data_IF_618159121562
#
_entry.id   IF_618159121562
#
_cell.length_a   1.000
_cell.length_b   1.000
_cell.length_c   1.000
_cell.angle_alpha   90.00
_cell.angle_beta   90.00
_cell.angle_gamma   90.00
#
_symmetry.space_group_name_H-M   'P 1'
#
loop_
_entity.id
_entity.type
_entity.pdbx_description
1 polymer ?
#
# COMPACT_ATOMS: atom_id res chain seq x y z
N UNK A 1 -29.54 4.77 -7.09
CA UNK A 1 -30.13 4.38 -5.64
C UNK A 1 -28.95 3.90 -4.90
N UNK A 2 -29.33 4.76 -3.87
CA UNK A 2 -27.55 4.40 -2.79
C UNK A 2 -28.12 3.15 -2.33
N UNK A 3 -26.93 2.11 -2.35
CA UNK A 3 -27.35 0.76 -1.45
C UNK A 3 -26.84 1.21 -0.11
N UNK A 4 -28.18 0.59 0.68
CA UNK A 4 -27.87 0.73 2.03
C UNK A 4 -26.65 -0.23 2.73
N UNK A 5 -26.74 1.06 3.86
CA UNK A 5 -25.27 0.09 4.46
C UNK A 5 -25.76 -0.95 5.08
N UNK A 6 -24.49 -2.23 4.86
CA UNK A 6 -24.81 -3.78 6.23
C UNK A 6 -24.05 -3.53 7.12
N UNK A 7 -25.14 -4.07 7.98
CA UNK A 7 -24.83 -4.50 9.41
C UNK A 7 -25.19 -5.84 10.05
N UNK A 8 -24.01 -6.63 10.39
CA UNK A 8 -24.34 -7.47 11.25
C UNK A 8 -24.24 -7.40 12.39
N UNK A 9 -25.10 -7.67 13.22
CA UNK A 9 -25.75 -7.41 14.23
C UNK A 9 -25.65 -8.79 14.84
N UNK A 10 -24.50 -8.63 16.14
CA UNK A 10 -24.41 -10.04 16.90
C UNK A 10 -24.45 -9.93 18.09
N UNK A 11 -25.51 -10.84 18.93
CA UNK A 11 -25.47 -10.82 20.40
C UNK A 11 -26.17 -11.89 20.81
N UNK A 12 -26.23 -12.63 21.88
CA UNK A 12 -26.92 -14.07 22.53
C UNK A 12 -28.34 -13.25 22.93
N UNK A 13 -28.61 -12.59 22.96
CA UNK A 13 -30.16 -11.84 23.46
C UNK A 13 -30.38 -11.78 22.42
N UNK A 14 -32.18 -13.07 21.76
CA UNK A 14 -32.73 -12.68 20.47
C UNK A 14 -33.94 -11.37 21.09
N UNK A 15 -34.06 -11.10 21.83
CA UNK A 15 -34.86 -9.60 22.11
C UNK A 15 -34.29 -8.13 21.83
N UNK A 16 -32.99 -8.16 22.44
CA UNK A 16 -31.80 -6.85 21.82
C UNK A 16 -31.54 -6.55 20.57
N UNK A 17 -31.29 -8.25 19.77
CA UNK A 17 -31.52 -8.62 18.57
C UNK A 17 -32.18 -7.83 17.73
N UNK A 18 -33.68 -8.17 18.09
CA UNK A 18 -34.93 -7.59 17.40
C UNK A 18 -35.28 -6.09 17.32
N UNK A 19 -35.00 -5.49 19.21
CA UNK A 19 -35.28 -4.54 19.17
C UNK A 19 -34.08 -3.19 18.59
N UNK A 20 -33.01 -3.51 18.16
CA UNK A 20 -31.17 -3.06 17.31
C UNK A 20 -32.03 -3.71 15.73
N UNK A 21 -32.38 -4.42 15.36
CA UNK A 21 -33.00 -4.68 14.07
C UNK A 21 -33.68 -3.47 13.53
N UNK A 22 -35.13 -3.23 14.70
CA UNK A 22 -36.07 -2.63 14.06
C UNK A 22 -35.61 -1.19 14.17
N UNK A 23 -34.98 -0.64 15.04
CA UNK A 23 -34.41 0.58 15.08
C UNK A 23 -33.31 0.86 14.01
N UNK A 24 -32.49 0.17 13.25
CA UNK A 24 -31.16 0.32 12.20
C UNK A 24 -31.92 0.23 10.89
N UNK A 25 -32.74 -0.51 11.41
CA UNK A 25 -33.87 -0.87 9.58
C UNK A 25 -34.63 0.89 9.48
N UNK A 26 -34.75 1.30 10.64
CA UNK A 26 -36.13 2.75 10.68
C UNK A 26 -35.00 3.51 9.86
N UNK A 27 -33.73 3.55 10.27
CA UNK A 27 -32.54 4.49 10.26
C UNK A 27 -31.83 3.77 8.76
N UNK A 28 -32.20 3.73 7.57
CA UNK A 28 -32.08 2.35 6.75
C UNK A 28 -30.73 2.04 6.49
N UNK A 29 -30.52 1.27 7.09
CA UNK A 29 -29.48 0.14 7.39
C UNK A 29 -30.07 -1.11 7.16
N UNK A 30 -29.78 -1.78 6.21
CA UNK A 30 -29.62 -3.43 6.02
C UNK A 30 -28.94 -4.13 7.33
N UNK A 31 -29.82 -4.96 8.03
CA UNK A 31 -29.26 -5.59 9.43
C UNK A 31 -29.41 -6.77 8.98
N UNK A 32 -28.39 -7.63 9.03
CA UNK A 32 -28.35 -9.15 9.30
C UNK A 32 -28.10 -9.60 10.71
N UNK A 33 -28.66 -10.90 11.40
CA UNK A 33 -28.16 -10.73 12.83
C UNK A 33 -27.68 -12.18 13.31
N UNK A 34 -27.24 -12.70 13.85
CA UNK A 34 -26.33 -13.82 14.22
C UNK A 34 -26.77 -13.90 15.65
N UNK A 35 -26.80 -14.51 16.22
CA UNK A 35 -26.71 -14.97 17.57
C UNK A 35 -25.61 -15.75 18.55
N UNK A 36 -24.80 -15.65 17.50
CA UNK A 36 -23.19 -16.25 18.40
C UNK A 36 -21.75 -16.17 17.15
N UNK A 37 -20.78 -15.60 17.93
CA UNK A 37 -20.23 -15.48 16.82
C UNK A 37 -19.52 -16.53 15.97
N UNK A 38 -19.44 -18.13 16.02
CA UNK A 38 -19.43 -18.75 15.23
C UNK A 38 -20.93 -18.44 13.91
N UNK A 39 -21.82 -17.76 13.91
CA UNK A 39 -22.71 -17.52 12.99
C UNK A 39 -22.09 -16.60 12.38
N UNK A 40 -21.82 -15.46 12.93
CA UNK A 40 -21.48 -14.51 12.61
C UNK A 40 -20.29 -14.37 11.55
N UNK A 41 -19.24 -15.13 11.78
CA UNK A 41 -18.18 -15.51 11.30
C UNK A 41 -18.71 -16.32 9.65
N UNK A 42 -19.75 -17.39 10.06
CA UNK A 42 -20.46 -18.09 8.83
C UNK A 42 -20.76 -17.04 7.41
N UNK A 43 -21.33 -16.34 8.55
CA UNK A 43 -22.42 -15.05 7.32
C UNK A 43 -21.25 -13.98 7.14
N UNK A 44 -20.20 -13.69 7.65
CA UNK A 44 -19.10 -12.88 6.74
C UNK A 44 -18.30 -13.37 5.67
N UNK A 45 -18.13 -14.94 5.97
CA UNK A 45 -18.05 -15.54 4.42
C UNK A 45 -18.75 -15.56 2.98
N UNK A 46 -20.25 -15.49 3.48
CA UNK A 46 -21.03 -15.43 2.30
C UNK A 46 -21.53 -14.55 1.80
N UNK A 47 -21.26 -13.11 2.34
CA UNK A 47 -22.07 -11.99 2.12
C UNK A 47 -20.56 -10.70 2.25
N UNK A 48 -21.26 -9.82 1.91
CA UNK A 48 -20.25 -8.51 2.64
C UNK A 48 -20.80 -7.40 3.26
N UNK A 49 -20.25 -6.92 4.54
CA UNK A 49 -20.30 -6.18 5.40
C UNK A 49 -19.95 -4.30 5.58
N UNK A 50 -20.85 -3.75 5.83
CA UNK A 50 -20.32 -2.53 6.23
C UNK A 50 -19.89 -1.95 7.70
N UNK A 51 -20.15 -2.89 8.56
CA UNK A 51 -19.89 -2.58 10.19
C UNK A 51 -20.24 -4.12 10.69
N UNK A 52 -19.50 -4.50 11.50
CA UNK A 52 -19.86 -5.33 12.68
C UNK A 52 -20.14 -4.99 14.04
N UNK A 53 -21.26 -4.80 14.60
CA UNK A 53 -21.80 -4.71 15.77
C UNK A 53 -21.84 -5.94 17.32
N UNK A 54 -21.07 -5.99 17.56
CA UNK A 54 -20.92 -7.13 18.36
C UNK A 54 -21.48 -6.70 20.37
N UNK A 55 -21.53 -7.81 20.73
CA UNK A 55 -21.84 -7.72 22.21
C UNK A 55 -20.50 -8.22 22.84
N UNK A 56 -19.98 -7.79 23.83
CA UNK A 56 -18.61 -8.18 24.20
C UNK A 56 -18.73 -10.02 25.04
N UNK A 57 -20.11 -9.65 25.94
CA UNK A 57 -20.31 -11.20 26.72
C UNK A 57 -21.23 -11.78 25.89
N UNK A 58 -20.52 -12.95 25.05
CA UNK A 58 -21.33 -13.99 24.87
C UNK A 58 -21.12 -15.13 24.82
N UNK A 59 -22.20 -16.36 24.72
CA UNK A 59 -21.15 -17.22 25.46
C UNK A 59 -20.38 -18.14 24.39
N UNK A 60 -19.96 -19.18 24.56
CA UNK A 60 -18.92 -20.19 23.41
C UNK A 60 -17.68 -18.66 23.64
N UNK A 61 -17.68 -17.89 22.52
CA UNK A 61 -17.06 -16.74 21.82
C UNK A 61 -17.04 -15.85 22.36
N UNK A 62 -16.55 -14.86 22.62
CA UNK A 62 -16.84 -13.68 23.49
C UNK A 62 -16.86 -12.35 22.54
N UNK A 63 -16.97 -11.40 22.44
CA UNK A 63 -16.93 -10.29 20.96
C UNK A 63 -15.66 -9.94 20.80
N UNK A 64 -14.47 -10.02 22.15
CA UNK A 64 -13.17 -9.63 21.62
C UNK A 64 -12.42 -10.48 20.90
N UNK A 65 -13.11 -12.07 20.67
CA UNK A 65 -12.25 -13.07 20.22
C UNK A 65 -12.76 -12.80 19.03
N UNK A 66 -14.03 -12.75 18.70
CA UNK A 66 -14.80 -12.18 17.52
C UNK A 66 -14.04 -11.37 16.82
N UNK A 67 -13.83 -10.23 16.94
CA UNK A 67 -13.17 -8.87 16.93
C UNK A 67 -11.68 -9.29 16.27
N UNK A 68 -10.71 -9.72 16.74
CA UNK A 68 -9.99 -10.54 16.46
C UNK A 68 -9.50 -11.50 15.53
N UNK A 69 -10.30 -12.08 15.09
CA UNK A 69 -10.99 -13.10 13.81
C UNK A 69 -11.19 -12.30 12.85
N UNK A 70 -12.09 -11.26 12.93
CA UNK A 70 -12.84 -10.13 11.84
C UNK A 70 -11.39 -9.43 11.77
N UNK A 71 -10.61 -8.81 12.10
CA UNK A 71 -9.34 -7.97 11.95
C UNK A 71 -8.13 -8.68 11.07
N UNK A 72 -8.29 -10.16 11.50
CA UNK A 72 -7.19 -11.06 10.56
C UNK A 72 -7.87 -11.30 9.73
N UNK A 73 -9.33 -11.48 9.63
CA UNK A 73 -9.69 -12.46 8.01
C UNK A 73 -9.97 -10.87 7.09
N UNK A 74 -10.61 -9.72 7.96
CA UNK A 74 -11.30 -8.49 7.21
C UNK A 74 -10.94 -7.51 7.79
N UNK A 75 -9.23 -6.65 7.62
CA UNK A 75 -8.90 -5.91 8.02
C UNK A 75 -9.43 -4.86 8.18
N UNK A 76 -9.91 -4.33 7.45
CA UNK A 76 -10.89 -2.93 7.11
C UNK A 76 -12.25 -3.17 7.72
N UNK A 77 -12.94 -4.01 8.03
CA UNK A 77 -14.35 -3.87 8.29
C UNK A 77 -14.16 -3.52 9.87
N UNK A 78 -14.76 -2.60 10.05
CA UNK A 78 -14.81 -1.80 11.77
C UNK A 78 -15.75 -2.81 12.20
N UNK A 79 -15.56 -3.17 13.40
CA UNK A 79 -15.64 -3.37 14.62
C UNK A 79 -16.74 -2.51 15.75
N UNK A 80 -17.87 -2.47 16.06
CA UNK A 80 -18.24 -1.44 17.19
C UNK A 80 -18.92 -2.55 18.46
N UNK A 81 -18.14 -2.34 19.51
CA UNK A 81 -18.97 -3.55 20.44
C UNK A 81 -19.81 -2.41 21.44
N UNK A 82 -20.60 -3.71 21.92
CA UNK A 82 -21.44 -3.52 23.19
C UNK A 82 -21.29 -3.53 24.23
N UNK A 83 -21.13 -3.14 25.41
CA UNK A 83 -20.72 -3.57 26.67
C UNK A 83 -21.81 -3.27 27.83
N UNK A 84 -22.17 -3.88 28.76
CA UNK A 84 -22.75 -3.51 30.39
C UNK A 84 -22.36 -2.83 31.00
N UNK A 85 -20.85 -2.79 30.99
CA UNK A 85 -19.87 -1.63 32.07
C UNK A 85 -18.74 -1.05 31.29
N UNK A 86 -18.79 -0.05 31.07
CA UNK A 86 -17.60 0.53 30.56
C UNK A 86 -16.66 0.79 31.32
N UNK A 87 -16.14 0.22 31.91
CA UNK A 87 -14.51 0.47 32.42
C UNK A 87 -13.51 1.21 31.35
N UNK A 88 -13.04 1.99 31.88
CA UNK A 88 -11.80 2.77 31.63
C UNK A 88 -10.49 2.23 31.21
N UNK A 89 -10.13 0.42 31.81
CA UNK A 89 -9.48 0.20 31.69
C UNK A 89 -9.44 -0.83 30.25
N UNK A 90 -10.93 -1.25 29.53
CA UNK A 90 -11.22 -2.12 28.49
C UNK A 90 -11.50 -1.52 27.16
N UNK A 91 -11.78 -0.25 27.71
CA UNK A 91 -11.61 0.50 26.47
C UNK A 91 -10.53 1.18 26.14
N UNK A 92 -9.32 1.31 26.68
CA UNK A 92 -7.71 1.26 26.49
C UNK A 92 -7.35 0.29 25.81
N UNK A 93 -7.48 -1.05 26.02
CA UNK A 93 -7.08 -2.22 25.50
C UNK A 93 -7.78 -2.80 24.55
N UNK A 94 -8.58 -2.21 24.38
CA UNK A 94 -9.20 -2.25 22.79
C UNK A 94 -9.20 -1.56 21.90
N UNK A 95 -9.27 -0.66 22.63
CA UNK A 95 -8.38 0.93 20.98
C UNK A 95 -6.41 0.46 20.70
N UNK A 96 -6.29 -0.82 21.33
CA UNK A 96 -5.00 -0.94 21.16
C UNK A 96 -5.25 -2.61 19.84
N UNK A 97 -6.30 -3.40 19.80
CA UNK A 97 -6.48 -4.31 19.39
C UNK A 97 -7.39 -3.92 18.14
N UNK A 98 -7.47 -2.71 17.53
CA UNK A 98 -8.04 -2.42 16.74
C UNK A 98 -10.01 -2.27 16.40
N UNK A 99 -10.18 -2.03 17.32
CA UNK A 99 -11.94 -2.00 17.93
C UNK A 99 -12.52 -0.32 17.66
N UNK A 100 -13.33 -0.24 16.57
CA UNK A 100 -13.55 1.09 16.11
C UNK A 100 -14.35 1.81 17.41
N UNK A 101 -14.98 1.36 17.88
CA UNK A 101 -16.02 1.87 18.87
C UNK A 101 -16.85 1.20 20.18
N UNK A 102 -16.92 1.40 20.91
CA UNK A 102 -17.47 1.20 22.11
C UNK A 102 -19.01 1.82 22.43
N UNK A 103 -19.87 1.10 22.71
CA UNK A 103 -21.56 1.27 23.07
C UNK A 103 -21.63 0.87 24.45
N UNK A 104 -22.20 1.75 25.16
CA UNK A 104 -22.54 1.04 26.23
C UNK A 104 -23.78 0.30 26.60
N UNK A 105 -24.65 -0.48 27.20
CA UNK A 105 -26.05 -1.29 27.62
C UNK A 105 -26.23 0.16 28.76
N UNK A 106 -27.72 0.95 28.84
CA UNK A 106 -28.90 0.63 27.27
C UNK A 106 -28.16 1.65 26.62
N UNK A 107 -28.00 0.96 25.36
CA UNK A 107 -27.55 1.89 23.48
C UNK A 107 -28.80 3.11 23.62
N UNK A 108 -28.17 4.03 23.83
CA UNK A 108 -28.73 4.82 23.24
C UNK A 108 -28.89 5.44 22.29
N UNK A 109 -29.96 5.68 21.36
CA UNK A 109 -30.26 5.72 19.87
C UNK A 109 -29.60 6.33 18.82
N UNK A 110 -29.13 7.88 19.52
CA UNK A 110 -28.39 8.61 18.58
C UNK A 110 -27.14 8.37 18.70
N UNK A 111 -26.41 8.14 19.84
CA UNK A 111 -25.05 7.83 19.85
C UNK A 111 -24.90 6.14 18.92
N UNK A 112 -25.41 5.26 18.74
CA UNK A 112 -25.73 4.29 18.31
C UNK A 112 -26.10 4.53 16.37
N UNK A 113 -26.80 5.31 16.33
CA UNK A 113 -26.66 5.70 14.71
C UNK A 113 -25.40 7.07 14.29
N UNK A 114 -25.03 7.73 14.98
CA UNK A 114 -23.91 8.19 14.58
C UNK A 114 -22.75 8.18 14.95
N UNK A 115 -22.47 6.51 15.39
CA UNK A 115 -21.23 5.75 15.90
C UNK A 115 -21.24 4.61 14.60
N UNK A 116 -22.32 3.92 13.91
CA UNK A 116 -22.50 3.10 13.20
C UNK A 116 -22.26 4.24 11.41
N UNK A 117 -22.63 5.33 11.58
CA UNK A 117 -22.66 6.49 10.22
C UNK A 117 -20.92 6.73 10.21
N UNK A 118 -20.58 6.73 11.61
CA UNK A 118 -18.97 6.96 11.50
C UNK A 118 -18.24 6.11 11.14
N UNK A 119 -18.68 4.85 11.93
CA UNK A 119 -17.64 3.37 11.45
C UNK A 119 -18.16 3.07 9.66
N UNK A 120 -19.42 3.28 9.38
CA UNK A 120 -19.81 2.85 7.76
C UNK A 120 -19.16 4.09 6.58
N UNK A 121 -18.95 5.56 7.40
CA UNK A 121 -18.41 6.59 6.36
C UNK A 121 -17.13 6.13 6.00
N UNK A 122 -16.11 5.41 7.09
CA UNK A 122 -14.96 4.77 7.48
C UNK A 122 -14.99 3.47 6.53
N UNK A 123 -15.58 2.62 6.29
CA UNK A 123 -15.68 1.44 5.56
C UNK A 123 -16.76 1.71 4.60
N UNK A 124 -17.64 2.04 4.27
CA UNK A 124 -18.28 2.82 3.19
C UNK A 124 -17.14 3.41 2.09
N UNK A 125 -16.64 4.09 2.67
CA UNK A 125 -15.81 4.55 1.69
C UNK A 125 -14.74 3.34 1.26
N UNK A 126 -14.78 1.88 1.13
CA UNK A 126 -14.31 0.63 0.97
C UNK A 126 -15.26 0.04 0.30
N UNK A 127 -16.39 0.08 -0.09
CA UNK A 127 -17.46 -1.17 -0.50
C UNK A 127 -18.68 -0.32 -1.54
N UNK A 128 -18.51 0.78 -1.66
CA UNK A 128 -19.27 1.36 -2.87
C UNK A 128 -18.25 2.08 -3.99
N UNK A 129 -17.48 0.78 -5.11
CA UNK A 129 -16.89 0.94 -5.84
C UNK A 129 -15.56 1.67 -5.13
N UNK A 130 -14.80 0.72 -5.22
CA UNK A 130 -13.04 0.76 -5.32
C UNK A 130 -12.30 2.15 -5.99
N UNK A 131 -13.30 3.35 -5.14
CA UNK A 131 -12.70 4.62 -5.04
C UNK A 131 -12.06 4.46 -3.29
N UNK A 132 -10.67 3.83 -3.28
CA UNK A 132 -9.84 4.15 -2.19
C UNK A 132 -9.41 5.74 -2.72
N UNK A 133 -8.77 6.20 -1.17
CA UNK A 133 -8.19 7.38 -1.69
C UNK A 133 -6.87 6.52 -2.24
N UNK A 134 -7.35 6.30 -3.74
CA UNK A 134 -6.34 5.51 -4.67
C UNK A 134 -5.94 6.87 -5.19
N UNK A 135 -5.34 7.20 -5.50
CA UNK A 135 -4.98 8.07 -6.49
C UNK A 135 -5.26 7.42 -7.67
N UNK A 136 -5.19 7.41 -9.08
CA UNK A 136 -5.48 6.37 -9.95
C UNK A 136 -3.86 6.01 -10.46
N UNK A 137 -3.00 6.32 -9.82
CA UNK A 137 -1.33 5.80 -10.04
C UNK A 137 -0.77 5.98 -8.90
N UNK A 138 -1.25 5.44 -7.27
CA UNK A 138 -0.70 4.90 -6.18
C UNK A 138 -1.37 3.97 -6.18
N UNK A 139 -0.24 2.44 -6.15
CA UNK A 139 -1.25 1.44 -6.18
C UNK A 139 -0.34 0.36 -4.73
N UNK A 140 -1.35 0.34 -3.45
CA UNK A 140 -0.89 0.24 -2.59
C UNK A 140 -2.03 -1.02 -1.51
N UNK A 141 -1.54 -1.41 -0.91
CA UNK A 141 -2.29 -2.07 -0.06
C UNK A 141 -1.87 -2.00 1.81
N UNK A 142 -0.92 -0.67 1.57
CA UNK A 142 -0.54 -0.58 3.15
C UNK A 142 -0.70 -0.19 3.71
N UNK A 143 -1.57 -0.25 5.25
CA UNK A 143 -2.41 0.41 5.92
C UNK A 143 -1.41 1.87 6.01
N UNK A 144 -0.12 1.84 6.18
CA UNK A 144 1.00 3.03 6.42
C UNK A 144 0.48 4.12 4.69
N UNK A 145 0.61 3.41 4.43
CA UNK A 145 0.40 4.29 3.02
C UNK A 145 -0.86 4.65 3.04
N UNK A 146 -1.91 4.03 3.59
CA UNK A 146 -3.39 4.61 3.14
C UNK A 146 -3.49 5.93 4.19
N UNK A 147 -2.92 5.88 5.88
CA UNK A 147 -2.68 6.80 6.01
C UNK A 147 -2.04 8.20 5.74
N UNK A 148 -1.03 7.76 5.14
CA UNK A 148 -0.65 8.89 4.39
C UNK A 148 -0.80 8.87 3.07
N UNK A 149 -2.12 8.97 2.35
CA UNK A 149 -3.14 9.17 1.08
C UNK A 149 -4.04 10.24 2.02
N UNK A 150 -4.39 9.41 2.95
CA UNK A 150 -5.14 10.41 4.03
C UNK A 150 -4.92 11.73 4.51
N UNK A 151 -3.37 11.89 4.53
CA UNK A 151 -2.89 13.33 5.51
C UNK A 151 -3.16 14.01 3.99
N UNK A 152 -2.57 13.72 2.16
CA UNK A 152 -2.47 14.03 1.43
C UNK A 152 -3.74 14.75 0.65
N UNK A 153 -4.80 13.92 1.19
CA UNK A 153 -6.06 14.91 1.51
C UNK A 153 -6.10 15.58 1.65
N UNK A 154 -5.91 15.16 3.45
CA UNK A 154 -6.14 16.70 4.22
C UNK A 154 -5.66 17.90 3.85
N UNK A 155 -3.93 17.94 3.38
CA UNK A 155 -3.27 18.88 3.21
C UNK A 155 -4.07 19.43 1.82
N UNK A 156 -4.24 18.71 0.51
CA UNK A 156 -4.71 18.83 -0.22
C UNK A 156 -5.56 19.87 -0.43
N UNK A 157 -6.60 19.99 0.64
CA UNK A 157 -7.71 21.26 0.62
C UNK A 157 -7.01 22.11 0.97
N UNK A 158 -5.46 22.34 1.41
CA UNK A 158 -4.92 23.73 2.22
C UNK A 158 -3.94 24.19 1.41
N UNK A 159 -3.43 25.26 1.35
CA UNK A 159 -2.87 26.45 0.35
C UNK A 159 -1.44 26.23 1.00
N UNK A 160 -0.75 25.35 2.16
CA UNK A 160 0.11 25.54 3.00
C UNK A 160 1.42 24.39 1.87
N UNK A 161 2.76 24.58 1.87
CA UNK A 161 3.77 24.32 1.36
C UNK A 161 4.09 22.60 1.83
N UNK A 162 4.31 22.01 1.41
CA UNK A 162 4.33 20.73 1.47
C UNK A 162 5.89 19.75 1.12
N UNK A 163 6.60 19.39 2.14
CA UNK A 163 7.84 18.84 1.91
C UNK A 163 7.55 16.90 1.89
N UNK A 164 7.69 16.41 0.76
CA UNK A 164 7.74 15.13 0.36
C UNK A 164 9.18 14.24 0.95
N UNK A 165 9.33 13.60 2.09
CA UNK A 165 10.90 12.84 2.61
C UNK A 165 10.45 12.14 1.88
N UNK A 166 11.94 10.47 1.84
CA UNK A 166 11.90 9.61 1.54
C UNK A 166 13.07 8.70 0.36
N UNK A 167 13.24 7.85 0.28
CA UNK A 167 14.36 7.37 -0.41
C UNK A 167 14.29 7.30 -2.03
N UNK A 168 15.06 7.39 -2.74
CA UNK A 168 15.22 7.50 -4.19
C UNK A 168 14.51 5.99 -4.21
N UNK A 169 13.17 6.72 -5.16
CA UNK A 169 13.07 5.67 -6.13
C UNK A 169 11.47 4.89 -5.47
N UNK A 170 10.70 5.61 -4.17
CA UNK A 170 9.89 5.12 -4.05
C UNK A 170 8.71 5.82 -3.80
N UNK A 171 8.46 6.64 -4.91
CA UNK A 171 7.77 7.05 -5.74
C UNK A 171 6.98 8.66 -5.36
N UNK A 172 8.25 9.69 -4.74
CA UNK A 172 7.45 10.68 -4.36
C UNK A 172 7.14 11.88 -5.53
N UNK A 173 7.26 11.53 -6.57
CA UNK A 173 6.72 12.72 -7.52
C UNK A 173 4.88 12.21 -7.89
N UNK A 174 4.77 10.52 -7.77
CA UNK A 174 3.56 10.37 -7.70
C UNK A 174 2.70 10.81 -6.23
N UNK A 175 3.39 11.06 -5.52
CA UNK A 175 2.88 11.37 -4.01
C UNK A 175 2.94 13.08 -4.28
N UNK A 176 3.37 13.87 -5.29
CA UNK A 176 3.62 15.06 -5.16
C UNK A 176 1.93 15.19 -6.19
N UNK A 177 2.00 14.61 -7.52
CA UNK A 177 0.83 14.59 -8.00
C UNK A 177 -0.62 14.48 -7.42
N UNK A 178 -0.51 13.30 -6.06
CA UNK A 178 -1.69 13.14 -5.71
C UNK A 178 -2.02 14.36 -4.79
N UNK A 179 -1.33 15.00 -4.46
CA UNK A 179 -1.22 16.20 -3.41
C UNK A 179 -2.14 17.68 -4.32
N UNK A 180 -1.57 17.60 -5.57
CA UNK A 180 -2.02 18.44 -7.08
C UNK A 180 -3.43 18.18 -6.70
N UNK A 181 -3.85 16.59 -7.16
CA UNK A 181 -5.13 16.44 -7.56
C UNK A 181 -5.86 16.31 -6.70
N UNK A 182 -5.25 16.20 -5.04
CA UNK A 182 -6.33 17.05 -4.10
C UNK A 182 -6.78 18.07 -3.90
N UNK A 183 -5.82 19.28 -4.59
CA UNK A 183 -5.58 20.53 -4.30
C UNK A 183 -6.54 21.28 -4.76
N UNK A 184 -7.16 22.88 -4.44
CA UNK A 184 -8.31 23.22 -4.80
C UNK A 184 -7.22 24.05 -6.55
N UNK A 185 -6.04 23.99 -6.82
CA UNK A 185 -5.59 24.25 -7.62
C UNK A 185 -5.23 22.89 -8.71
N UNK A 186 -6.27 21.70 -8.57
CA UNK A 186 -5.87 20.78 -9.72
C UNK A 186 -6.39 20.83 -10.78
N UNK A 187 -7.18 21.80 -11.54
CA UNK A 187 -7.52 22.47 -12.84
C UNK A 187 -6.40 23.04 -13.11
N UNK A 188 -5.13 23.69 -12.60
CA UNK A 188 -3.88 24.09 -12.68
C UNK A 188 -2.90 23.54 -13.39
N UNK A 189 -2.00 24.18 -14.10
CA UNK A 189 -1.07 23.02 -14.55
C UNK A 189 0.26 22.07 -13.35
N UNK A 190 0.53 21.33 -13.60
CA UNK A 190 1.69 20.45 -12.59
C UNK A 190 2.67 20.50 -13.42
N UNK A 191 3.93 21.38 -12.72
CA UNK A 191 5.08 21.70 -13.58
C UNK A 191 6.34 20.99 -12.18
N UNK A 192 6.86 20.36 -13.12
CA UNK A 192 7.94 19.04 -12.22
C UNK A 192 9.25 19.84 -12.85
N UNK A 193 10.37 19.65 -11.68
CA UNK A 193 11.88 20.08 -12.18
C UNK A 193 12.68 19.35 -10.96
N UNK A 194 13.68 18.55 -11.34
CA UNK A 194 14.68 18.00 -10.75
C UNK A 194 15.62 18.70 -10.46
N UNK A 195 16.39 19.40 -9.48
CA UNK A 195 17.23 20.32 -8.77
C UNK A 195 18.43 20.09 -9.04
N UNK A 196 18.56 18.61 -9.27
CA UNK A 196 20.20 17.46 -9.66
C UNK A 196 20.28 17.72 -10.45
N UNK A 197 19.12 16.79 -11.72
CA UNK A 197 19.53 16.70 -12.83
C UNK A 197 19.68 17.69 -14.09
N UNK A 198 19.89 19.11 -13.38
CA UNK A 198 20.10 20.54 -14.00
C UNK A 198 21.34 21.53 -13.70
N UNK A 199 22.44 21.66 -14.14
CA UNK A 199 23.53 22.84 -13.70
C UNK A 199 23.10 23.80 -13.37
N UNK A 200 23.69 24.21 -12.24
CA UNK A 200 23.07 25.50 -11.39
C UNK A 200 22.72 26.44 -12.14
N UNK A 201 23.60 27.10 -13.38
CA UNK A 201 23.23 28.34 -13.68
C UNK A 201 22.02 28.38 -14.68
N UNK A 202 22.05 26.77 -15.25
CA UNK A 202 20.99 26.59 -16.00
C UNK A 202 19.18 26.46 -15.23
N UNK A 203 19.25 25.82 -13.77
CA UNK A 203 18.71 25.69 -13.16
C UNK A 203 17.90 27.13 -12.94
N UNK A 204 18.79 28.46 -12.40
CA UNK A 204 18.04 29.73 -12.13
C UNK A 204 17.40 29.80 -13.79
N UNK A 205 17.98 30.08 -14.55
CA UNK A 205 17.55 30.74 -15.78
C UNK A 205 16.05 29.54 -16.08
N UNK A 206 15.88 28.29 -15.66
CA UNK A 206 14.41 27.40 -16.18
C UNK A 206 13.46 28.22 -14.96
N UNK A 207 14.01 27.96 -13.54
CA UNK A 207 13.06 28.86 -12.51
C UNK A 207 11.85 29.79 -12.62
N UNK A 208 13.22 30.80 -13.08
CA UNK A 208 12.83 32.21 -12.76
C UNK A 208 12.40 33.04 -14.30
N UNK A 209 13.20 32.03 -15.45
CA UNK A 209 13.09 32.76 -16.49
C UNK A 209 14.12 33.61 -16.58
N UNK A 210 14.03 34.04 -18.01
CA UNK A 210 15.20 35.07 -18.21
C UNK A 210 14.97 36.33 -19.34
N UNK A 211 15.56 37.13 -19.42
CA UNK A 211 15.52 38.00 -20.78
C UNK A 211 16.43 37.83 -21.97
N UNK A 212 16.50 37.83 -23.03
CA UNK A 212 17.65 38.20 -24.34
C UNK A 212 18.85 39.13 -23.72
N UNK A 213 19.78 38.34 -24.02
CA UNK A 213 20.85 38.91 -23.60
C UNK A 213 21.65 38.56 -22.36
N UNK A 214 20.77 37.93 -21.46
CA UNK A 214 20.73 38.58 -19.52
C UNK A 214 22.09 37.69 -19.48
N UNK A 215 22.49 36.22 -20.44
CA UNK A 215 24.00 35.93 -20.30
C UNK A 215 24.76 35.32 -21.58
N UNK A 216 25.86 34.83 -21.82
CA UNK A 216 26.41 34.66 -22.80
C UNK A 216 25.45 33.14 -23.33
N UNK A 217 24.49 33.15 -24.61
CA UNK A 217 23.68 31.99 -24.82
C UNK A 217 22.18 32.18 -24.75
N UNK A 218 21.63 33.35 -24.10
CA UNK A 218 20.63 34.18 -24.22
C UNK A 218 20.05 35.09 -25.17
N UNK A 219 19.78 33.85 -26.30
CA UNK A 219 19.42 34.34 -27.93
C UNK A 219 17.92 34.62 -27.45
N UNK A 220 17.21 34.16 -26.80
CA UNK A 220 15.98 35.06 -26.57
C UNK A 220 15.19 34.95 -25.69
N UNK A 221 14.18 35.33 -25.26
CA UNK A 221 13.64 35.57 -23.58
C UNK A 221 12.96 34.49 -24.04
N UNK A 222 13.29 33.84 -21.82
CA UNK A 222 12.70 32.45 -21.49
C UNK A 222 11.71 32.69 -20.39
N UNK A 223 10.07 31.97 -20.40
CA UNK A 223 9.44 32.46 -19.71
C UNK A 223 9.53 31.08 -18.64
N UNK A 224 9.73 31.46 -17.34
CA UNK A 224 10.43 30.61 -16.32
C UNK A 224 9.05 29.80 -15.47
N UNK A 225 9.68 28.33 -14.89
CA UNK A 225 8.88 27.19 -14.79
C UNK A 225 7.75 27.88 -13.35
N UNK A 226 7.92 28.94 -13.07
CA UNK A 226 6.87 29.60 -11.58
C UNK A 226 5.93 30.38 -12.54
N UNK A 227 6.39 31.08 -13.85
CA UNK A 227 5.14 31.65 -14.14
C UNK A 227 4.45 30.49 -15.35
N UNK A 228 5.03 29.18 -15.86
CA UNK A 228 4.31 28.13 -16.01
C UNK A 228 3.43 27.48 -15.51
N UNK A 229 3.84 27.60 -14.12
CA UNK A 229 2.88 26.96 -13.11
C UNK A 229 2.12 27.88 -12.49
N UNK A 230 1.80 28.90 -12.96
CA UNK A 230 0.50 30.01 -12.61
C UNK A 230 -0.80 29.47 -12.42
N UNK A 231 -1.10 29.47 -11.30
CA UNK A 231 -2.66 29.10 -10.45
C UNK A 231 -2.41 27.26 -10.77
N UNK A 232 -1.46 26.71 -10.38
CA UNK A 232 -1.15 25.34 -10.71
C UNK A 232 -0.17 25.09 -9.24
N UNK A 233 0.97 24.24 -9.63
CA UNK A 233 2.02 23.79 -8.62
C UNK A 233 2.84 23.35 -9.43
N UNK A 234 3.94 24.05 -8.52
CA UNK A 234 5.48 23.80 -8.54
C UNK A 234 5.97 22.81 -7.59
N UNK A 235 6.32 21.53 -8.56
CA UNK A 235 7.00 20.66 -7.68
C UNK A 235 8.69 20.45 -8.09
N UNK A 236 9.31 20.61 -7.06
CA UNK A 236 10.56 20.54 -6.67
C UNK A 236 11.01 19.40 -6.46
N UNK A 237 11.67 18.42 -7.09
CA UNK A 237 12.23 17.25 -6.74
C UNK A 237 14.27 17.38 -6.85
N UNK A 238 14.26 16.61 -5.60
CA UNK A 238 15.22 16.82 -4.90
C UNK A 238 15.73 18.50 -4.36
N UNK A 239 15.14 19.14 -3.71
CA UNK A 239 15.32 20.05 -3.22
C UNK A 239 16.65 20.02 -2.51
N UNK A 240 17.05 18.99 -2.09
CA UNK A 240 18.38 19.42 -1.18
C UNK A 240 19.57 19.10 -2.16
N UNK A 241 19.62 19.44 -3.48
CA UNK A 241 20.54 19.48 -4.34
C UNK A 241 20.72 20.90 -4.92
N UNK A 242 20.08 21.85 -4.41
CA UNK A 242 19.36 23.45 -4.96
C UNK A 242 20.97 24.02 -4.35
N UNK A 243 21.67 24.50 -5.35
CA UNK A 243 22.45 25.56 -4.92
C UNK A 243 22.26 26.85 -4.01
N UNK A 244 23.35 26.63 -3.15
CA UNK A 244 22.68 28.20 -1.86
C UNK A 244 22.40 29.16 -2.52
N UNK A 245 23.04 29.89 -3.80
CA UNK A 245 22.58 31.05 -4.02
C UNK A 245 21.08 30.88 -4.65
N UNK A 246 20.38 29.61 -5.10
CA UNK A 246 19.09 29.86 -6.05
C UNK A 246 17.99 29.17 -4.20
N UNK A 247 18.73 29.01 -3.18
CA UNK A 247 17.93 28.73 -2.43
C UNK A 247 17.68 30.13 -1.34
N UNK A 248 18.19 31.13 -1.89
CA UNK A 248 17.87 32.71 -1.57
C UNK A 248 16.80 33.26 -2.03
N UNK A 249 16.53 32.90 -3.36
CA UNK A 249 15.62 33.18 -4.81
C UNK A 249 14.47 32.58 -4.24
N UNK A 250 14.22 31.19 -4.27
CA UNK A 250 13.49 30.71 -3.86
C UNK A 250 12.85 31.09 -2.53
N UNK A 251 13.67 31.29 -1.40
CA UNK A 251 13.16 31.58 -0.30
C UNK A 251 12.36 33.34 -0.65
N UNK A 252 13.13 33.78 -1.21
CA UNK A 252 12.40 35.23 -1.55
C UNK A 252 10.77 35.07 -2.03
N UNK A 253 10.99 34.23 -3.31
CA UNK A 253 9.42 33.82 -4.11
C UNK A 253 8.40 33.31 -3.26
N UNK A 254 8.60 32.63 -2.22
CA UNK A 254 8.20 31.71 -1.54
C UNK A 254 7.50 33.00 -0.30
N UNK A 255 8.17 33.93 0.27
CA UNK A 255 7.55 35.05 0.63
C UNK A 255 6.45 36.22 0.40
N UNK A 256 7.62 36.46 -0.92
CA UNK A 256 6.75 37.86 -1.79
C UNK A 256 5.89 37.38 -2.99
N UNK A 257 5.74 36.15 -3.03
CA UNK A 257 5.00 35.60 -4.09
C UNK A 257 5.04 36.71 -5.37
N UNK A 258 6.47 36.85 -5.63
CA UNK A 258 7.49 37.50 -6.70
C UNK A 258 8.36 37.04 -7.52
N UNK A 259 8.81 36.93 -8.60
CA UNK A 259 10.17 36.41 -9.13
C UNK A 259 10.39 37.46 -10.17
N UNK A 260 11.86 37.27 -10.04
CA UNK A 260 12.66 38.65 -11.06
C UNK A 260 13.43 37.88 -12.13
N UNK A 261 12.61 37.31 -13.24
CA UNK A 261 13.63 37.03 -14.69
C UNK A 261 15.34 37.45 -14.22
N UNK A 262 16.25 37.07 -15.33
CA UNK A 262 17.13 37.41 -14.87
C UNK A 262 17.80 38.01 -15.95
N UNK A 263 18.33 38.77 -15.77
CA UNK A 263 18.52 40.54 -16.61
C UNK A 263 17.41 41.18 -16.64
N UNK A 264 16.71 40.97 -15.63
CA UNK A 264 15.37 42.08 -15.61
C UNK A 264 15.28 42.79 -14.38
N UNK A 265 14.84 43.87 -14.06
CA UNK A 265 14.85 44.46 -12.90
C UNK A 265 13.14 44.44 -12.75
N UNK A 266 11.98 44.34 -13.46
CA UNK A 266 10.64 43.99 -12.88
C UNK A 266 9.94 42.62 -11.93
N UNK A 267 9.65 42.81 -11.00
CA UNK A 267 8.86 41.69 -10.47
C UNK A 267 7.75 41.14 -10.98
N UNK A 268 7.83 40.10 -11.23
CA UNK A 268 6.11 39.60 -11.77
C UNK A 268 5.48 38.67 -10.71
N UNK A 269 4.49 38.96 -10.16
CA UNK A 269 3.12 38.55 -8.97
C UNK A 269 3.61 36.91 -9.84
N UNK A 270 3.37 36.04 -8.59
CA UNK A 270 3.38 34.52 -9.19
C UNK A 270 2.19 34.01 -7.66
N UNK A 271 1.02 33.19 -8.41
CA UNK A 271 0.46 32.45 -7.39
C UNK A 271 0.33 31.11 -7.97
N UNK A 272 1.58 30.16 -7.47
CA UNK A 272 2.13 28.91 -7.64
C UNK A 272 2.25 27.95 -6.18
N UNK A 273 1.56 27.30 -5.49
CA UNK A 273 1.72 26.28 -4.95
C UNK A 273 2.79 25.31 -5.01
N UNK A 274 4.10 25.59 -4.14
CA UNK A 274 5.17 24.65 -4.36
C UNK A 274 5.02 23.19 -3.12
N UNK A 275 5.47 22.38 -4.10
CA UNK A 275 5.18 21.08 -3.74
C UNK A 275 6.91 20.13 -2.97
N UNK A 276 8.00 20.27 -2.34
CA UNK A 276 9.62 19.82 -2.59
C UNK A 276 9.39 18.52 -2.22
N UNK A 277 9.91 17.51 -2.91
CA UNK A 277 10.98 16.54 -2.22
C UNK A 277 12.45 16.21 -2.42
N UNK A 278 12.60 15.22 -1.18
CA UNK A 278 14.04 15.24 -1.13
C UNK A 278 14.29 13.71 -0.64
N UNK A 279 14.92 12.99 -0.76
CA UNK A 279 15.91 11.98 -0.21
C UNK A 279 17.12 12.24 0.96
N UNK A 280 17.91 13.33 1.12
CA UNK A 280 18.26 14.21 1.49
C UNK A 280 18.08 14.07 3.02
N UNK A 281 18.94 14.07 4.38
CA UNK A 281 18.50 14.75 5.25
C UNK A 281 18.80 16.49 5.11
N UNK A 282 18.08 17.04 5.64
CA UNK A 282 17.96 18.47 4.98
C UNK A 282 18.11 18.92 6.62
N UNK A 283 17.96 18.36 8.05
CA UNK A 283 18.49 18.64 9.05
C UNK A 283 19.93 18.64 9.33
N UNK A 284 20.77 17.50 8.58
CA UNK A 284 22.11 17.44 8.32
C UNK A 284 22.48 18.46 7.27
N UNK A 285 22.03 18.26 6.45
CA UNK A 285 22.52 19.60 5.17
C UNK A 285 22.74 20.77 5.96
N UNK A 286 21.70 21.19 6.55
CA UNK A 286 21.93 22.81 7.75
C UNK A 286 22.48 22.46 8.44
N UNK A 287 23.26 21.44 8.91
CA UNK A 287 24.43 21.61 10.34
C UNK A 287 25.58 21.82 9.32
N UNK A 288 26.11 21.08 8.42
CA UNK A 288 26.94 21.07 7.51
C UNK A 288 26.77 22.26 5.92
N UNK A 289 25.85 23.89 6.56
CA UNK A 289 25.86 24.82 5.38
C UNK A 289 25.48 24.14 4.38
N UNK A 290 25.24 23.29 3.89
CA UNK A 290 24.84 22.72 2.43
C UNK A 290 23.22 23.09 2.16
N UNK A 291 22.11 23.70 2.84
CA UNK A 291 20.88 23.79 3.19
C UNK A 291 20.86 24.97 4.27
N UNK A 292 19.59 25.92 3.87
CA UNK A 292 19.61 26.78 4.68
C UNK A 292 18.38 27.10 5.35
N UNK A 293 18.78 27.39 6.83
CA UNK A 293 17.63 26.70 7.86
C UNK A 293 16.29 27.38 7.25
N UNK A 294 16.50 28.74 7.20
CA UNK A 294 14.94 30.04 6.65
C UNK A 294 14.88 29.20 5.55
N UNK A 295 14.66 28.85 4.93
CA UNK A 295 14.22 27.93 3.63
C UNK A 295 13.60 26.83 4.37
N UNK A 296 14.40 25.75 4.89
CA UNK A 296 13.87 24.92 5.00
C UNK A 296 12.19 24.84 6.16
N UNK A 297 12.41 25.79 6.89
CA UNK A 297 11.46 26.37 7.59
C UNK A 297 10.19 26.74 6.89
N UNK A 298 10.23 27.07 6.10
CA UNK A 298 9.36 27.82 5.05
C UNK A 298 8.60 26.57 4.00
N UNK A 299 9.40 25.67 3.63
CA UNK A 299 9.12 24.42 2.34
C UNK A 299 8.68 23.22 3.75
N UNK A 300 9.00 22.88 4.86
CA UNK A 300 8.58 22.13 5.78
C UNK A 300 7.63 22.64 6.70
N UNK A 301 6.16 23.01 5.71
CA UNK A 301 5.25 23.39 7.18
C UNK A 301 4.23 21.81 6.90
N UNK A 302 4.29 20.95 6.20
CA UNK A 302 4.02 19.31 6.66
C UNK A 302 4.80 18.62 6.14
N UNK A 303 5.09 17.71 6.38
CA UNK A 303 6.24 16.55 6.01
C UNK A 303 5.45 15.41 5.67
N UNK A 304 5.25 14.80 4.51
CA UNK A 304 4.89 13.63 3.74
C UNK A 304 5.88 12.47 4.32
N UNK A 305 6.01 11.76 4.95
CA UNK A 305 7.28 10.79 5.12
C UNK A 305 6.63 9.65 3.76
N UNK A 306 7.71 9.51 2.86
CA UNK A 306 7.01 8.07 2.04
C UNK A 306 7.89 6.79 2.16
N UNK A 307 7.41 5.90 2.94
CA UNK A 307 7.86 4.44 3.54
C UNK A 307 8.89 4.13 2.30
N UNK A 308 10.03 3.54 2.69
CA UNK A 308 10.78 2.41 1.69
C UNK A 308 10.19 1.30 1.28
N UNK A 309 10.13 0.76 0.06
CA UNK A 309 9.52 -0.57 0.07
C UNK A 309 9.64 -1.60 1.24
N UNK A 310 11.04 -1.72 1.77
CA UNK A 310 11.01 -2.92 2.55
C UNK A 310 10.25 -2.65 3.99
N UNK A 311 9.87 -1.57 4.28
CA UNK A 311 8.47 -1.05 5.34
C UNK A 311 6.66 -1.13 4.89
N UNK A 312 7.02 -2.12 3.91
CA UNK A 312 5.98 -2.04 2.87
C UNK A 312 5.87 -3.36 1.42
N UNK A 313 6.37 -4.37 2.81
CA UNK A 313 6.80 -5.51 1.96
C UNK A 313 5.27 -6.07 1.03
N UNK A 314 4.06 -5.72 1.63
CA UNK A 314 2.85 -6.36 0.74
C UNK A 314 2.85 -5.72 0.05
N UNK A 315 3.37 -4.41 -0.09
CA UNK A 315 2.80 -3.94 -1.83
C UNK A 315 3.45 -4.78 -2.87
N UNK A 316 5.09 -5.39 -2.77
CA UNK A 316 5.21 -5.97 -3.87
C UNK A 316 5.28 -6.53 -4.47
N UNK A 317 4.03 -7.82 -3.68
CA UNK A 317 3.69 -8.59 -5.11
C UNK A 317 2.40 -7.84 -5.86
N UNK A 318 1.67 -7.12 -5.14
CA UNK A 318 0.65 -6.34 -5.81
C UNK A 318 1.40 -5.48 -6.86
N UNK A 319 2.15 -4.73 -6.62
CA UNK A 319 3.20 -4.08 -7.51
C UNK A 319 4.36 -5.05 -8.53
N UNK A 320 4.33 -6.15 -8.47
CA UNK A 320 4.85 -6.82 -9.37
C UNK A 320 3.79 -7.49 -10.42
N UNK A 321 2.01 -7.85 -9.79
CA UNK A 321 1.38 -8.27 -10.87
C UNK A 321 0.63 -6.77 -11.67
N UNK A 322 0.70 -5.15 -11.34
CA UNK A 322 0.84 -4.29 -11.70
C UNK A 322 1.46 -3.66 -12.85
N UNK A 323 2.91 -3.76 -12.50
CA UNK A 323 3.69 -3.87 -13.70
C UNK A 323 3.88 -4.76 -14.95
N UNK A 324 3.56 -6.28 -14.28
CA UNK A 324 3.30 -7.22 -15.24
C UNK A 324 1.76 -6.68 -16.35
N UNK A 325 1.06 -6.27 -15.43
CA UNK A 325 -0.11 -6.29 -16.37
C UNK A 325 0.39 -4.83 -17.22
N UNK A 326 0.42 -3.75 -17.24
CA UNK A 326 0.97 -2.09 -17.62
C UNK A 326 2.25 -2.68 -18.82
N UNK A 327 3.20 -3.74 -19.00
CA UNK A 327 4.13 -3.66 -19.84
C UNK A 327 3.08 -4.75 -20.98
N UNK A 328 2.14 -5.97 -20.48
CA UNK A 328 1.27 -6.56 -21.14
C UNK A 328 0.26 -5.87 -22.22
N UNK A 329 0.15 -4.86 -21.75
CA UNK A 329 -1.16 -3.74 -22.30
C UNK A 329 -0.49 -3.15 -23.35
N UNK A 330 0.69 -2.67 -23.25
CA UNK A 330 2.02 -1.48 -23.37
C UNK A 330 2.22 -2.54 -24.78
N UNK A 331 2.47 -3.94 -24.74
CA UNK A 331 3.36 -4.76 -25.71
C UNK A 331 2.13 -5.51 -26.75
N UNK A 332 0.67 -5.40 -26.07
CA UNK A 332 -0.38 -5.78 -26.81
C UNK A 332 0.10 -7.63 -26.45
N UNK A 333 0.38 -8.09 -25.28
CA UNK A 333 0.60 -9.37 -25.23
C UNK A 333 -0.07 -9.89 -24.07
N UNK A 334 -0.01 -11.16 -23.84
CA UNK A 334 -0.60 -12.32 -22.39
C UNK A 334 0.17 -11.40 -21.55
N UNK A 335 -0.57 -11.29 -20.21
CA UNK A 335 0.11 -11.66 -18.58
C UNK A 335 0.84 -12.26 -18.18
N UNK A 336 2.09 -12.30 -17.95
CA UNK A 336 3.15 -12.94 -17.80
C UNK A 336 2.85 -13.17 -16.17
N UNK A 337 3.27 -14.29 -15.59
CA UNK A 337 2.91 -14.72 -13.98
C UNK A 337 4.26 -15.19 -13.64
N UNK A 338 4.08 -14.64 -12.13
CA UNK A 338 5.34 -15.22 -11.62
C UNK A 338 5.13 -16.92 -10.68
N UNK A 339 6.24 -17.62 -11.16
CA UNK A 339 5.81 -18.93 -9.69
C UNK A 339 6.28 -18.78 -8.57
N UNK A 340 5.66 -19.17 -7.73
CA UNK A 340 5.81 -19.13 -5.84
C UNK A 340 7.03 -19.05 -5.40
N UNK A 341 8.46 -19.74 -6.10
CA UNK A 341 9.55 -19.31 -5.96
C UNK A 341 9.70 -17.61 -6.13
N UNK A 342 9.68 -17.80 -7.23
CA UNK A 342 9.59 -15.96 -8.21
C UNK A 342 9.37 -15.32 -7.58
N UNK A 343 7.95 -15.63 -6.67
CA UNK A 343 7.37 -14.44 -5.74
C UNK A 343 8.18 -14.30 -4.10
N UNK A 344 8.45 -15.47 -4.00
CA UNK A 344 9.41 -15.21 -2.76
C UNK A 344 10.24 -14.71 -2.70
N UNK A 345 11.46 -14.71 -3.92
CA UNK A 345 12.45 -14.06 -4.39
C UNK A 345 12.43 -12.77 -4.17
N UNK A 346 11.36 -12.09 -4.89
CA UNK A 346 10.82 -10.75 -4.79
C UNK A 346 10.68 -10.36 -3.58
N UNK A 347 9.68 -11.33 -2.48
CA UNK A 347 9.12 -10.54 -1.02
C UNK A 347 10.48 -10.53 -0.28
N UNK A 348 11.61 -11.44 -0.64
CA UNK A 348 12.78 -11.52 0.57
C UNK A 348 13.59 -10.68 0.26
N UNK A 349 13.60 -10.01 -1.04
CA UNK A 349 14.63 -8.86 -1.31
C UNK A 349 14.54 -7.18 -0.94
N UNK A 350 15.60 -6.52 -0.40
CA UNK A 350 15.36 -5.58 0.52
C UNK A 350 15.42 -4.15 -0.39
N UNK A 351 15.13 -4.14 -1.60
CA UNK A 351 14.85 -3.34 -2.70
C UNK A 351 15.37 -1.98 -2.47
N UNK A 352 16.82 -1.69 -2.27
CA UNK A 352 17.22 -0.79 -2.08
C UNK A 352 17.12 0.83 -2.79
N UNK A 353 16.66 0.08 -3.85
CA UNK A 353 16.21 1.24 -5.13
C UNK A 353 14.77 1.33 -4.98
N UNK A 354 13.89 0.83 -4.44
CA UNK A 354 12.26 0.86 -4.21
C UNK A 354 11.57 0.21 -5.71
N UNK A 355 10.47 0.88 -5.57
CA UNK A 355 9.59 0.80 -6.59
C UNK A 355 10.76 0.76 -8.11
N UNK A 356 11.53 1.97 -8.12
CA UNK A 356 12.21 2.48 -9.21
C UNK A 356 13.07 1.19 -9.58
N UNK A 357 13.58 -0.02 -8.58
CA UNK A 357 14.77 -1.05 -8.58
C UNK A 357 13.31 -2.33 -9.05
N UNK A 358 12.60 -2.28 -8.40
CA UNK A 358 11.23 -3.31 -8.83
C UNK A 358 10.93 -3.41 -10.44
N UNK A 359 10.39 -2.28 -10.61
CA UNK A 359 9.76 -1.42 -11.66
C UNK A 359 11.07 -2.30 -13.32
N UNK A 360 12.30 -1.93 -12.92
CA UNK A 360 13.29 -2.25 -14.07
C UNK A 360 13.40 -3.70 -13.58
N UNK A 361 13.14 -4.19 -12.44
CA UNK A 361 13.78 -5.57 -12.46
C UNK A 361 12.69 -7.02 -13.61
N UNK A 362 11.26 -6.19 -12.99
CA UNK A 362 9.92 -7.01 -13.82
C UNK A 362 10.17 -6.67 -14.97
N UNK A 363 10.45 -5.43 -15.82
CA UNK A 363 10.85 -5.09 -16.86
C UNK A 363 11.53 -6.08 -17.95
N UNK A 364 12.46 -6.21 -17.12
CA UNK A 364 13.99 -7.16 -17.35
C UNK A 364 13.40 -8.40 -17.62
N UNK A 365 13.02 -9.06 -16.28
CA UNK A 365 12.17 -10.42 -16.26
C UNK A 365 11.18 -10.79 -17.26
N UNK A 366 10.24 -9.83 -17.64
CA UNK A 366 9.22 -9.98 -19.02
C UNK A 366 9.45 -10.32 -20.21
N UNK A 367 10.77 -8.98 -20.48
CA UNK A 367 11.78 -9.26 -21.94
C UNK A 367 12.41 -9.90 -22.15
N UNK A 368 12.73 -10.91 -20.95
CA UNK A 368 14.00 -12.23 -21.20
C UNK A 368 13.40 -13.20 -20.83
N UNK A 369 12.04 -13.26 -20.48
CA UNK A 369 11.33 -14.66 -20.52
C UNK A 369 10.30 -15.48 -21.42
N UNK A 370 10.64 -16.33 -22.08
CA UNK A 370 9.91 -16.84 -23.52
C UNK A 370 8.65 -16.99 -23.07
N UNK A 371 8.11 -17.45 -22.02
CA UNK A 371 6.94 -17.95 -22.05
C UNK A 371 6.11 -17.26 -21.02
N UNK A 372 4.74 -17.76 -20.63
CA UNK A 372 3.69 -17.20 -19.85
C UNK A 372 4.31 -17.05 -17.97
N UNK A 373 5.37 -17.63 -17.98
CA UNK A 373 5.09 -18.33 -16.66
C UNK A 373 6.92 -17.96 -16.34
N UNK A 374 7.34 -16.59 -15.15
CA UNK A 374 8.70 -16.45 -15.18
C UNK A 374 9.03 -17.07 -13.84
N UNK A 375 10.20 -17.73 -13.59
CA UNK A 375 10.85 -18.89 -12.69
C UNK A 375 11.93 -17.86 -11.92
N UNK A 376 12.18 -18.45 -10.91
CA UNK A 376 12.70 -18.02 -9.63
C UNK A 376 14.38 -17.84 -10.38
N UNK A 377 14.56 -18.54 -11.09
CA UNK A 377 16.12 -18.49 -11.83
C UNK A 377 15.74 -17.50 -12.66
N UNK A 378 15.13 -16.67 -13.62
CA UNK A 378 15.10 -15.66 -14.15
C UNK A 378 15.16 -14.30 -13.11
N UNK A 379 14.46 -14.45 -11.95
CA UNK A 379 14.28 -13.08 -11.31
C UNK A 379 15.84 -13.21 -10.32
N UNK A 380 16.06 -14.26 -10.05
CA UNK A 380 17.47 -14.15 -9.50
C UNK A 380 18.74 -13.48 -10.33
N UNK A 381 18.47 -13.70 -11.81
CA UNK A 381 19.32 -13.27 -12.74
C UNK A 381 19.47 -12.16 -12.97
N UNK A 382 17.66 -11.26 -12.47
CA UNK A 382 17.71 -9.63 -12.49
C UNK A 382 18.07 -9.21 -11.48
N UNK A 383 18.09 -9.67 -10.20
CA UNK A 383 18.17 -9.56 -9.20
C UNK A 383 20.15 -9.60 -9.40
N UNK A 384 20.63 -10.12 -9.65
CA UNK A 384 21.85 -10.46 -9.92
C UNK A 384 22.87 -11.37 -8.30
N UNK A 385 21.77 -11.80 -7.70
CA UNK A 385 22.02 -12.89 -6.56
C UNK A 385 21.93 -14.18 -7.16
N UNK A 386 22.89 -14.66 -6.56
CA UNK A 386 23.13 -16.15 -6.42
C UNK A 386 22.22 -16.62 -5.59
N UNK A 387 21.16 -17.62 -6.70
CA UNK A 387 20.24 -18.67 -5.86
C UNK A 387 21.16 -19.07 -4.84
N UNK A 388 20.99 -19.25 -4.04
CA UNK A 388 21.66 -19.94 -2.70
C UNK A 388 21.54 -20.94 -3.33
N UNK A 389 22.33 -22.36 -3.43
CA UNK A 389 22.26 -22.90 -4.37
C UNK A 389 22.46 -23.81 -2.90
N UNK A 390 21.04 -24.13 -2.34
CA UNK A 390 20.96 -25.23 -1.22
C UNK A 390 22.06 -25.92 -1.10
N UNK A 391 22.79 -25.65 0.05
CA UNK A 391 24.07 -26.45 0.46
C UNK A 391 23.98 -27.75 -0.44
N UNK A 392 24.63 -28.25 -1.52
CA UNK A 392 24.55 -29.25 -2.06
C UNK A 392 23.92 -30.35 -1.45
N UNK A 393 22.48 -31.08 -0.67
CA UNK A 393 22.44 -31.95 0.21
C UNK A 393 23.41 -33.09 0.13
N UNK A 394 23.89 -33.51 0.89
CA UNK A 394 24.36 -35.02 0.74
C UNK A 394 23.81 -36.06 -0.23
N UNK A 395 24.18 -36.51 -1.51
CA UNK A 395 23.76 -37.03 -2.75
C UNK A 395 22.98 -38.02 -1.90
N UNK A 396 22.77 -39.13 -0.70
CA UNK A 396 22.03 -39.60 -0.17
C UNK A 396 20.45 -38.73 0.56
N UNK A 397 20.69 -37.91 1.11
CA UNK A 397 19.56 -36.84 1.58
C UNK A 397 18.69 -36.71 0.36
N UNK A 398 19.27 -35.98 -0.59
CA UNK A 398 19.07 -35.49 -1.86
C UNK A 398 17.87 -36.83 -2.57
N UNK A 399 18.21 -37.94 -2.83
CA UNK A 399 17.69 -39.21 -2.98
C UNK A 399 16.67 -39.72 -2.01
N UNK A 400 17.00 -39.73 -0.54
CA UNK A 400 15.77 -39.85 0.37
C UNK A 400 14.54 -38.95 0.11
N UNK A 401 14.86 -37.72 0.14
CA UNK A 401 14.08 -36.58 -0.34
C UNK A 401 13.18 -37.22 -1.55
N UNK A 402 13.86 -37.35 -2.78
CA UNK A 402 13.39 -37.51 -3.86
C UNK A 402 12.46 -38.84 -3.79
N UNK A 403 12.92 -40.09 -3.28
CA UNK A 403 11.96 -41.22 -2.90
C UNK A 403 10.82 -40.77 -2.16
N UNK A 404 10.95 -40.47 -0.95
CA UNK A 404 9.44 -39.77 -0.39
C UNK A 404 8.66 -39.27 -0.92
N UNK A 405 9.41 -37.95 -1.79
CA UNK A 405 8.15 -37.18 -2.43
C UNK A 405 6.90 -37.68 -3.86
N UNK A 406 8.28 -39.00 -4.53
CA UNK A 406 7.67 -39.75 -5.55
C UNK A 406 6.89 -40.82 -5.64
N UNK A 407 7.35 -41.50 -3.91
CA UNK A 407 5.88 -42.49 -2.95
C UNK A 407 4.76 -41.76 -2.59
N UNK A 408 5.01 -40.48 -2.07
CA UNK A 408 3.62 -39.71 -1.90
C UNK A 408 2.61 -39.58 -3.08
N UNK A 409 3.39 -38.73 -3.90
CA UNK A 409 3.10 -38.35 -4.97
C UNK A 409 2.01 -39.77 -5.91
N UNK A 410 2.49 -41.04 -5.99
CA UNK A 410 1.96 -42.39 -6.37
C UNK A 410 1.04 -42.94 -5.56
N UNK A 411 1.14 -42.93 -4.33
CA UNK A 411 -0.08 -42.96 -3.15
C UNK A 411 -1.10 -42.39 -3.71
N UNK A 412 -1.19 -40.71 -3.66
CA UNK A 412 -2.14 -40.11 -4.04
C UNK A 412 -2.82 -40.78 -5.36
N UNK A 413 -1.95 -40.80 -6.08
CA UNK A 413 -2.95 -40.96 -7.30
C UNK A 413 -3.38 -42.30 -7.46
N UNK A 414 -3.15 -43.08 -6.40
CA UNK A 414 -4.14 -44.12 -6.37
C UNK A 414 -5.38 -44.41 -5.14
N UNK A 415 -5.18 -43.49 -4.32
CA UNK A 415 -5.99 -43.08 -3.07
C UNK A 415 -5.64 -44.03 -2.29
N UNK A 416 -4.80 -44.50 -1.98
CA UNK A 416 -3.77 -45.14 -1.05
C UNK A 416 -3.66 -46.36 -0.90
N UNK A 417 -4.15 -47.00 -2.17
CA UNK A 417 -4.00 -48.31 -3.11
C UNK A 417 -2.03 -48.72 -2.73
N UNK A 418 -1.76 -49.30 -2.00
CA UNK A 418 0.08 -49.42 -2.12
C UNK A 418 0.12 -51.19 -3.54
N UNK A 419 -1.08 -51.80 -3.42
CA UNK A 419 -0.86 -52.80 -4.40
C UNK A 419 -0.85 -51.82 -5.85
N UNK A 420 -1.72 -51.37 -6.16
CA UNK A 420 -1.64 -50.23 -7.33
C UNK A 420 -0.42 -49.40 -7.51
N UNK A 421 -0.35 -48.67 -6.23
CA UNK A 421 0.96 -48.13 -6.34
C UNK A 421 1.93 -48.74 -6.45
N UNK A 422 2.70 -50.03 -5.95
CA UNK A 422 3.63 -50.96 -6.19
C UNK A 422 3.90 -50.99 -7.91
N UNK A 423 2.54 -51.26 -8.87
CA UNK A 423 2.38 -51.53 -9.77
C UNK A 423 2.74 -50.68 -10.74
N UNK A 424 2.25 -49.35 -10.17
CA UNK A 424 2.68 -47.64 -11.29
C UNK A 424 4.08 -47.51 -11.14
N UNK A 425 4.89 -47.94 -10.17
CA UNK A 425 6.07 -47.52 -10.14
C UNK A 425 6.91 -48.71 -10.29
N UNK A 426 6.16 -49.26 -10.85
CA UNK A 426 7.00 -50.98 -11.46
C UNK A 426 8.06 -51.60 -10.97
N UNK A 427 7.51 -51.99 -9.80
CA UNK A 427 8.14 -53.01 -8.20
C UNK A 427 7.40 -53.92 -7.56
N UNK A 428 8.12 -54.52 -7.14
CA UNK A 428 7.18 -55.40 -6.20
C UNK A 428 6.64 -55.06 -4.70
N UNK A 429 5.59 -55.41 -4.86
CA UNK A 429 4.71 -54.90 -3.19
C UNK A 429 5.46 -55.28 -2.14
N UNK A 430 5.96 -56.21 -2.06
CA UNK A 430 6.84 -55.92 -0.69
C UNK A 430 8.01 -55.03 -0.47
N UNK A 431 8.98 -55.02 -1.78
CA UNK A 431 9.62 -53.50 -1.98
C UNK A 431 8.99 -52.77 -1.87
N UNK A 432 7.53 -52.29 -2.30
CA UNK A 432 7.05 -50.92 -2.40
C UNK A 432 7.33 -50.61 -0.70
N UNK A 433 6.82 -51.63 0.29
CA UNK A 433 6.18 -51.81 1.69
C UNK A 433 7.13 -51.09 2.49
N UNK A 434 8.45 -52.15 2.05
CA UNK A 434 10.19 -51.46 2.23
C UNK A 434 10.15 -49.93 2.21
N UNK A 435 9.78 -49.72 1.45
CA UNK A 435 10.43 -47.67 0.43
C UNK A 435 9.57 -47.34 2.00
N UNK A 436 7.98 -47.71 1.79
CA UNK A 436 6.92 -46.74 2.29
C UNK A 436 7.44 -46.79 4.26
N UNK A 437 7.74 -47.84 4.61
CA UNK A 437 8.36 -47.74 6.08
C UNK A 437 9.69 -47.27 5.98
N UNK A 438 10.47 -47.66 5.10
CA UNK A 438 12.00 -46.71 5.54
C UNK A 438 11.83 -45.31 5.38
N UNK A 439 10.94 -44.51 4.94
CA UNK A 439 10.82 -43.49 4.74
C UNK A 439 9.31 -42.68 5.43
N UNK A 440 9.12 -43.60 6.47
CA UNK A 440 8.25 -43.21 7.54
C UNK A 440 6.47 -42.52 7.07
N UNK A 441 6.09 -42.88 5.74
CA UNK A 441 4.91 -42.68 5.45
C UNK A 441 3.23 -43.47 5.94
N UNK A 442 2.98 -42.85 6.27
CA UNK A 442 1.67 -43.39 6.56
C UNK A 442 0.42 -43.25 5.86
N UNK A 443 -0.22 -44.55 4.93
CA UNK A 443 -0.53 -44.63 4.26
C UNK A 443 -2.03 -44.09 4.07
N UNK A 444 -2.81 -44.57 5.52
CA UNK A 444 -4.17 -44.22 5.90
C UNK A 444 -4.30 -42.79 5.81
N UNK A 445 -3.35 -41.61 5.69
CA UNK A 445 -3.63 -40.47 5.27
C UNK A 445 -3.86 -40.30 3.65
N UNK A 446 -4.03 -41.15 3.02
CA UNK A 446 -4.75 -41.26 1.54
C UNK A 446 -5.55 -42.19 0.88
N UNK A 447 -5.97 -42.77 2.09
CA UNK A 447 -7.27 -43.67 1.51
C UNK A 447 -8.11 -42.39 2.01
N UNK A 448 -9.49 -42.44 0.95
CA UNK A 448 -10.64 -41.53 1.09
C UNK A 448 -11.53 -42.75 1.64
N UNK A 449 -12.21 -42.44 2.85
CA UNK A 449 -13.24 -43.08 3.68
C UNK A 449 -14.21 -42.72 2.23
#
# INVERSE_FOLDING_TARGET
MSSKARVLLVDDDVSLLKLLTIRLMANDYEVITANSAPQALSELQQQTFDVVLTDLRMDDMDGMQLAEQVQQLYPSLPVVMMTAHGSIPDAVRATKQGIFAFLTKPIDKDELIDTLAKAVRLHGQGHGQSQQASHPYIVTRSATMYHLLEQVRMVGATDVNVLISGASGTGKELLARAVHESSAVSNGPFVAINCGAVPAELLESQLFGHKKGAFTGATADHVGLFSEAQNGTLFLDEIGDMPLNLQVKLLRVLQEKKIRPVGHSEEIPVNVRVVSATHKDLPAAIRENSFREDLYYRLNVVNLRLPPLSERREDISLLAHHFCEQIAARQQQGVKRFSDDAMDLLLRHDWPGNIRQLQNVIEQVVALSPGVLISAQQVAMALQCELEASSPIALNEAKRQFERQYLINVLKMVDGNVAQAAKLAKRNRSDFYKLIKKHEIDVEQFSRD
#
